data_IF_742883643106
#
_entry.id   IF_742883643106
#
_cell.length_a   1.000
_cell.length_b   1.000
_cell.length_c   1.000
_cell.angle_alpha   90.00
_cell.angle_beta   90.00
_cell.angle_gamma   90.00
#
_symmetry.space_group_name_H-M   'P 1'
#
loop_
_entity.id
_entity.type
_entity.pdbx_description
1 polymer ?
#
# COMPACT_ATOMS: atom_id res chain seq x y z
N UNK A 1 -8.04 -12.75 -47.82
CA UNK A 1 -7.71 -13.45 -46.97
C UNK A 1 -6.16 -13.23 -46.10
N UNK A 2 -7.12 -11.67 -45.32
CA UNK A 2 -5.51 -10.92 -44.49
C UNK A 2 -6.38 -10.89 -43.48
N UNK A 3 -4.73 -11.72 -42.76
CA UNK A 3 -4.82 -11.73 -41.51
C UNK A 3 -4.35 -11.17 -40.57
N UNK A 4 -5.39 -9.92 -40.30
CA UNK A 4 -5.02 -9.43 -39.26
C UNK A 4 -4.53 -9.35 -38.16
N UNK A 5 -2.99 -8.53 -37.88
CA UNK A 5 -2.57 -8.89 -36.84
C UNK A 5 -3.35 -7.95 -35.58
N UNK A 6 -3.83 -8.67 -34.64
CA UNK A 6 -4.20 -8.77 -33.59
C UNK A 6 -3.52 -8.26 -32.88
N UNK A 7 -2.29 -6.98 -32.98
CA UNK A 7 -1.90 -6.50 -31.95
C UNK A 7 -2.36 -6.08 -30.47
N UNK A 8 -2.70 -7.12 -29.70
CA UNK A 8 -2.60 -6.87 -28.53
C UNK A 8 -1.53 -7.73 -27.50
N UNK A 9 -0.88 -7.59 -26.55
CA UNK A 9 -1.16 -6.62 -25.62
C UNK A 9 0.28 -5.64 -25.27
N UNK A 10 0.25 -4.09 -25.48
CA UNK A 10 1.55 -3.71 -24.91
C UNK A 10 0.89 -3.22 -23.80
N UNK A 11 0.42 -3.79 -22.25
CA UNK A 11 0.83 -3.29 -21.37
C UNK A 11 2.02 -3.18 -21.31
N UNK A 12 2.53 -1.91 -21.49
CA UNK A 12 4.02 -1.45 -20.85
C UNK A 12 4.66 -2.00 -19.62
N UNK A 13 5.40 -3.27 -19.57
CA UNK A 13 5.98 -3.64 -18.51
C UNK A 13 6.93 -2.37 -18.03
N UNK A 14 6.11 -1.22 -17.46
CA UNK A 14 7.01 -0.17 -16.63
C UNK A 14 6.83 -0.49 -15.08
N UNK A 15 7.99 -0.47 -14.84
CA UNK A 15 7.96 -0.90 -13.25
C UNK A 15 6.59 -0.15 -12.33
N UNK A 16 6.61 -0.58 -11.38
CA UNK A 16 5.03 -0.15 -10.98
C UNK A 16 5.40 1.30 -10.52
N UNK A 17 4.57 2.27 -10.82
CA UNK A 17 4.73 3.47 -10.14
C UNK A 17 4.91 3.38 -8.52
N UNK A 18 5.56 4.36 -8.47
CA UNK A 18 5.81 4.55 -6.69
C UNK A 18 4.29 4.71 -6.18
N UNK A 19 3.26 4.97 -6.87
CA UNK A 19 1.96 5.38 -6.03
C UNK A 19 1.05 3.56 -6.13
N UNK A 20 1.16 3.07 -7.85
CA UNK A 20 1.39 1.36 -7.24
C UNK A 20 1.83 0.57 -6.58
N UNK A 21 2.79 0.89 -6.22
CA UNK A 21 3.70 0.08 -4.90
C UNK A 21 2.89 0.49 -3.43
N UNK A 22 3.11 2.06 -3.56
CA UNK A 22 2.32 2.05 -2.18
C UNK A 22 0.73 1.99 -2.22
N UNK A 23 0.15 1.68 -3.13
CA UNK A 23 -1.47 1.40 -2.93
C UNK A 23 -0.99 -0.50 -2.65
N UNK A 24 -0.14 -1.06 -3.15
CA UNK A 24 0.26 -2.65 -2.99
C UNK A 24 0.33 -3.10 -1.29
N UNK A 25 0.81 -2.01 -0.97
CA UNK A 25 1.26 -1.75 0.60
C UNK A 25 -0.45 -1.60 1.55
N UNK A 26 -1.37 -1.23 0.72
CA UNK A 26 -2.23 -1.12 1.14
C UNK A 26 -3.77 -2.32 0.92
N UNK A 27 -3.42 -2.88 -0.01
CA UNK A 27 -3.66 -4.52 -0.07
C UNK A 27 -3.56 -5.84 0.71
N UNK A 28 -2.19 -5.86 0.99
CA UNK A 28 -1.23 -6.21 2.25
C UNK A 28 -1.79 -6.05 3.24
N UNK A 29 -2.48 -6.90 4.16
CA UNK A 29 -2.94 -6.76 5.56
C UNK A 29 -1.17 -6.92 6.20
N UNK A 30 -1.43 -6.12 6.94
CA UNK A 30 -0.03 -6.21 8.11
C UNK A 30 -0.30 -7.36 8.90
N UNK A 31 -1.60 -7.88 9.14
CA UNK A 31 -2.09 -8.82 10.58
C UNK A 31 -2.58 -10.55 9.84
N UNK A 32 -2.52 -10.50 8.34
CA UNK A 32 -2.90 -11.46 7.65
C UNK A 32 -2.22 -12.86 8.40
N UNK A 33 -1.44 -12.60 9.43
CA UNK A 33 -1.50 -14.05 10.29
C UNK A 33 -1.88 -14.12 12.11
N UNK A 34 -2.80 -13.44 11.97
CA UNK A 34 -3.70 -13.29 13.31
C UNK A 34 -4.49 -12.35 13.86
N UNK A 35 -4.70 -11.22 13.00
CA UNK A 35 -5.68 -9.86 12.84
C UNK A 35 -7.18 -10.52 13.75
N UNK A 36 -7.33 -9.50 14.84
CA UNK A 36 -8.68 -9.99 14.78
C UNK A 36 -9.90 -9.13 13.94
N UNK A 37 -10.96 -9.80 13.88
CA UNK A 37 -11.42 -9.09 12.83
C UNK A 37 -12.52 -7.80 12.74
N UNK A 38 -12.06 -7.00 13.99
CA UNK A 38 -12.51 -5.46 14.10
C UNK A 38 -11.28 -5.03 13.63
N UNK A 39 -9.99 -5.73 13.87
CA UNK A 39 -8.69 -4.91 13.41
C UNK A 39 -8.78 -5.08 11.85
N UNK A 40 -9.07 -6.26 11.18
CA UNK A 40 -9.29 -6.07 9.61
C UNK A 40 -10.17 -4.93 9.11
N UNK A 41 -11.38 -5.19 9.69
CA UNK A 41 -12.40 -4.03 9.51
C UNK A 41 -11.81 -2.56 9.67
N UNK A 42 -10.99 -2.47 10.77
CA UNK A 42 -10.64 -0.97 10.76
C UNK A 42 -9.29 -0.28 9.37
N UNK A 43 -8.58 -1.85 9.43
CA UNK A 43 -7.72 -1.44 8.66
C UNK A 43 -8.32 -1.17 7.07
N UNK A 44 -9.20 -2.23 6.38
CA UNK A 44 -10.16 -2.14 5.23
C UNK A 44 -10.43 -0.41 5.13
N UNK A 45 -11.21 0.07 6.20
CA UNK A 45 -11.59 1.17 6.14
C UNK A 45 -10.44 2.48 5.75
N UNK A 46 -9.57 2.14 6.42
CA UNK A 46 -8.22 3.05 6.22
C UNK A 46 -7.52 2.41 4.61
N UNK A 47 -7.49 1.38 4.38
CA UNK A 47 -7.24 1.59 3.14
C UNK A 47 -7.78 2.11 2.06
N UNK A 48 -9.10 1.44 2.35
CA UNK A 48 -10.50 2.49 1.22
C UNK A 48 -10.05 4.03 1.10
N UNK A 49 -9.92 4.53 2.71
CA UNK A 49 -10.13 5.83 2.24
C UNK A 49 -8.85 6.33 2.09
N UNK A 50 -7.67 5.91 2.08
CA UNK A 50 -6.12 6.14 1.40
C UNK A 50 -5.99 5.83 0.56
N UNK A 51 -6.59 5.05 -0.82
CA UNK A 51 -7.19 5.00 -2.13
C UNK A 51 -7.63 5.79 -2.63
N UNK A 52 -8.88 6.91 -1.84
CA UNK A 52 -9.14 7.48 -2.44
C UNK A 52 -8.36 9.43 -2.78
N UNK A 53 -6.91 9.38 -1.92
CA UNK A 53 -6.08 9.80 -1.97
C UNK A 53 -4.86 9.84 -2.52
N UNK A 54 -4.83 11.49 -3.14
CA UNK A 54 -3.40 11.60 -3.95
C UNK A 54 -2.06 11.64 -3.21
N UNK A 55 -1.19 10.58 -2.95
CA UNK A 55 -0.21 11.13 -2.22
C UNK A 55 1.02 11.44 -3.43
N UNK A 56 1.80 12.26 -2.54
CA UNK A 56 2.87 12.79 -3.45
C UNK A 56 4.36 12.08 -3.46
N UNK A 57 3.99 11.20 -2.18
CA UNK A 57 5.40 10.88 -1.39
C UNK A 57 5.45 10.11 -0.68
N UNK A 58 6.17 9.14 -0.45
CA UNK A 58 6.10 7.38 0.44
C UNK A 58 5.57 8.34 2.12
N UNK A 59 6.39 9.62 2.38
CA UNK A 59 6.30 10.24 3.64
C UNK A 59 4.76 10.77 3.77
N UNK A 60 4.38 11.48 2.65
CA UNK A 60 2.94 11.89 2.94
C UNK A 60 2.32 10.50 2.93
N UNK A 61 2.23 9.86 2.12
CA UNK A 61 1.83 8.11 2.56
C UNK A 61 1.66 7.82 4.20
N UNK A 62 3.02 7.73 4.65
CA UNK A 62 3.41 7.34 5.46
C UNK A 62 2.77 8.38 7.02
N UNK A 63 2.82 9.61 6.63
CA UNK A 63 2.03 10.47 7.36
C UNK A 63 0.55 10.40 7.31
N UNK A 64 -0.30 10.17 6.89
CA UNK A 64 -1.68 9.85 5.92
C UNK A 64 -1.99 8.14 6.52
N UNK A 65 -1.45 7.27 6.73
CA UNK A 65 -1.65 6.26 7.64
C UNK A 65 -1.35 6.18 9.06
N UNK A 66 -0.27 7.03 9.47
CA UNK A 66 -0.30 7.14 10.79
C UNK A 66 -1.87 7.99 11.70
N UNK A 67 -1.74 9.04 10.94
CA UNK A 67 -2.44 9.72 11.07
C UNK A 67 -4.43 8.82 11.22
N UNK A 68 -4.71 7.96 10.26
CA UNK A 68 -5.56 7.04 9.97
C UNK A 68 -5.67 5.55 11.12
N UNK A 69 -4.81 5.76 11.89
CA UNK A 69 -4.44 4.52 12.72
C UNK A 69 -4.67 5.44 13.78
N UNK A 70 -3.96 6.45 14.50
CA UNK A 70 -4.07 6.91 15.46
C UNK A 70 -5.63 7.08 15.58
N UNK A 71 -6.74 7.69 14.75
CA UNK A 71 -7.94 7.85 15.39
C UNK A 71 -8.95 6.07 15.15
N UNK A 72 -8.49 5.08 14.92
CA UNK A 72 -9.18 3.95 14.76
C UNK A 72 -8.99 3.20 16.63
N UNK A 73 -10.10 2.65 16.98
CA UNK A 73 -10.14 2.08 17.87
C UNK A 73 -10.01 0.17 17.75
N UNK A 74 -8.73 0.27 18.29
CA UNK A 74 -8.05 -0.88 17.80
C UNK A 74 -8.21 -2.13 19.02
N UNK A 75 -8.36 -3.16 18.65
CA UNK A 75 -9.02 -4.60 19.33
C UNK A 75 -7.28 -4.94 19.87
N UNK A 76 -6.73 -5.16 19.25
CA UNK A 76 -5.52 -5.35 19.45
C UNK A 76 -4.29 -4.40 20.20
N UNK A 77 -3.80 -4.14 21.42
CA UNK A 77 -3.31 -3.36 21.91
C UNK A 77 -2.04 -2.30 20.96
N UNK A 78 -1.35 -3.29 20.30
CA UNK A 78 -0.29 -3.26 19.81
C UNK A 78 -0.87 -2.96 17.73
N UNK A 79 -1.50 -2.80 17.32
CA UNK A 79 -2.30 -2.99 15.82
C UNK A 79 -1.78 -1.70 15.74
N UNK A 80 -1.70 -0.48 15.79
CA UNK A 80 -1.08 0.38 15.73
C UNK A 80 0.09 0.50 14.96
N UNK A 81 1.42 0.16 16.63
CA UNK A 81 2.44 0.49 15.73
C UNK A 81 2.78 -0.75 14.84
N UNK A 82 2.23 -2.28 14.95
CA UNK A 82 2.55 -3.69 14.07
C UNK A 82 2.07 -2.63 12.66
N UNK A 83 1.18 -1.97 11.88
CA UNK A 83 1.03 -1.73 11.00
C UNK A 83 1.71 -0.53 10.38
N UNK A 84 2.64 0.55 11.50
CA UNK A 84 3.12 1.56 11.24
C UNK A 84 4.48 1.02 10.86
N UNK A 85 5.09 -0.01 11.82
CA UNK A 85 6.36 -0.81 11.20
C UNK A 85 6.21 -1.38 10.36
N UNK A 86 5.17 -2.12 9.64
CA UNK A 86 5.03 -2.59 8.47
C UNK A 86 5.01 -1.93 7.43
N UNK A 87 4.53 -0.47 7.35
CA UNK A 87 4.61 0.58 6.47
C UNK A 87 6.27 0.96 6.61
N UNK A 88 6.80 1.16 7.61
CA UNK A 88 8.06 1.69 7.31
C UNK A 88 9.01 0.63 6.68
N UNK A 89 9.26 -0.71 6.77
CA UNK A 89 9.66 -1.47 6.10
C UNK A 89 9.34 -1.87 4.23
N UNK A 90 8.43 -1.64 4.03
CA UNK A 90 7.43 -1.48 2.86
C UNK A 90 8.70 -0.09 2.12
N UNK A 91 8.09 0.81 2.98
CA UNK A 91 8.50 2.44 2.64
C UNK A 91 10.45 2.01 2.24
N UNK A 92 10.92 1.99 3.25
CA UNK A 92 12.43 1.37 3.24
C UNK A 92 13.02 0.47 1.72
N UNK A 93 11.91 -0.62 1.58
CA UNK A 93 12.22 -1.04 0.36
C UNK A 93 11.92 -0.12 -0.74
N UNK A 94 10.71 0.63 -0.87
CA UNK A 94 10.55 1.59 -2.00
C UNK A 94 11.82 1.79 -2.67
N UNK A 95 12.17 2.60 -1.43
CA UNK A 95 13.38 3.85 -1.40
C UNK A 95 14.59 2.77 -1.92
N UNK A 96 15.08 1.73 -1.26
CA UNK A 96 15.63 1.15 -1.60
C UNK A 96 15.64 0.37 -3.36
N UNK A 97 14.98 0.40 -3.56
CA UNK A 97 14.44 0.40 -5.39
C UNK A 97 14.58 1.17 -6.41
N UNK A 98 14.68 2.48 -5.73
CA UNK A 98 14.30 3.40 -6.63
C UNK A 98 16.24 4.22 -6.39
N UNK A 99 17.04 3.99 -5.27
CA UNK A 99 18.49 4.01 -5.61
C UNK A 99 19.51 2.97 -6.36
N UNK A 100 18.96 1.92 -6.74
CA UNK A 100 19.31 1.00 -7.86
C UNK A 100 19.12 1.53 -9.05
N UNK A 101 18.43 2.99 -9.30
CA UNK A 101 18.00 2.99 -10.84
C UNK A 101 19.00 4.44 -10.76
N UNK A 102 19.73 4.83 -10.23
CA UNK A 102 20.65 6.25 -9.91
C UNK A 102 22.26 5.61 -10.87
#
# INVERSE_FOLDING_TARGET
MNLEKLEGPESQEGEPSKTDRILAVLDEMPFSQGGRAGDLTNWHQISDSLREKNFSSVEDFRNAVSEAIKNKNWIAKKAPETILAYVDDVLELINAWQEKKE
#
